data_IF_316995545053
#
_entry.id   IF_316995545053
#
_cell.length_a   1.000
_cell.length_b   1.000
_cell.length_c   1.000
_cell.angle_alpha   90.00
_cell.angle_beta   90.00
_cell.angle_gamma   90.00
#
_symmetry.space_group_name_H-M   'P 1'
#
loop_
_entity.id
_entity.type
_entity.pdbx_description
1 polymer ?
#
# COMPACT_ATOMS: atom_id res chain seq x y z
N UNK A 1 -17.08 10.39 -12.52
CA UNK A 1 -16.61 9.21 -11.35
C UNK A 1 -16.22 10.19 -10.26
N UNK A 2 -15.88 9.49 -9.20
CA UNK A 2 -14.97 9.89 -7.99
C UNK A 2 -13.52 10.31 -8.58
N UNK A 3 -13.36 10.76 -7.76
CA UNK A 3 -11.58 10.79 -8.11
C UNK A 3 -10.57 9.48 -7.33
N UNK A 4 -9.59 9.37 -8.37
CA UNK A 4 -9.18 8.24 -7.63
C UNK A 4 -8.07 8.49 -6.78
N UNK A 5 -8.01 9.65 -6.87
CA UNK A 5 -6.49 10.19 -5.82
C UNK A 5 -6.73 10.66 -4.77
N UNK A 6 -6.75 11.14 -3.48
CA UNK A 6 -7.77 12.03 -2.96
C UNK A 6 -6.23 12.64 -2.24
N UNK A 7 -5.37 13.90 -1.72
CA UNK A 7 -4.58 13.89 -0.77
C UNK A 7 -4.82 14.86 0.31
N UNK A 8 -4.65 14.79 1.63
CA UNK A 8 -5.05 15.95 2.82
C UNK A 8 -3.29 15.63 3.83
N UNK A 9 -3.65 17.35 4.38
CA UNK A 9 -2.70 17.55 5.31
C UNK A 9 -3.08 17.07 6.55
N UNK A 10 -2.89 15.82 7.48
CA UNK A 10 -3.84 16.05 8.63
C UNK A 10 -3.20 16.38 9.94
N UNK A 11 -2.06 16.89 10.04
CA UNK A 11 -1.38 17.41 10.95
C UNK A 11 -0.20 18.49 10.06
N UNK A 12 -0.03 19.77 10.15
CA UNK A 12 1.21 20.48 9.30
C UNK A 12 2.15 20.21 10.30
N UNK A 13 3.32 19.64 9.32
CA UNK A 13 4.70 19.29 9.49
C UNK A 13 4.59 18.12 9.46
N UNK A 14 3.95 17.39 10.23
CA UNK A 14 4.07 16.05 11.26
C UNK A 14 3.34 14.68 10.16
N UNK A 15 2.03 15.16 9.48
CA UNK A 15 1.08 14.09 9.06
C UNK A 15 0.59 14.18 7.76
N UNK A 16 1.09 13.81 7.12
CA UNK A 16 0.33 13.18 5.82
C UNK A 16 -0.51 12.67 5.62
N UNK A 17 -1.26 12.33 4.60
CA UNK A 17 -2.42 11.31 4.07
C UNK A 17 -2.88 11.60 2.31
N UNK A 18 -2.90 9.97 1.60
CA UNK A 18 -2.97 9.87 0.29
C UNK A 18 -4.18 8.92 0.34
N UNK A 19 -4.86 8.94 -0.17
CA UNK A 19 -5.85 7.77 -0.78
C UNK A 19 -5.67 7.41 -2.17
N UNK A 20 -5.88 6.53 -2.51
CA UNK A 20 -5.82 5.86 -3.55
C UNK A 20 -7.17 4.95 -4.00
N UNK A 21 -7.90 4.88 -4.82
CA UNK A 21 -9.19 3.79 -4.90
C UNK A 21 -9.07 2.60 -5.66
N UNK A 22 -7.51 3.30 -6.52
CA UNK A 22 -7.47 2.14 -7.76
C UNK A 22 -6.47 1.98 -8.21
N UNK A 23 -5.42 1.26 -8.87
CA UNK A 23 -4.39 1.14 -9.43
C UNK A 23 -4.46 1.24 -10.71
N UNK A 24 -5.46 1.85 -11.46
CA UNK A 24 -5.74 2.52 -12.65
C UNK A 24 -4.57 2.79 -13.70
N UNK A 25 -4.43 2.25 -14.76
CA UNK A 25 -3.26 2.14 -15.58
C UNK A 25 -3.55 3.91 -16.68
N UNK A 26 -5.56 3.44 -16.83
CA UNK A 26 -5.66 4.73 -17.29
C UNK A 26 -5.97 6.03 -16.44
N UNK A 27 -5.22 6.36 -15.52
CA UNK A 27 -5.02 7.73 -14.44
C UNK A 27 -3.89 7.84 -13.99
N UNK A 28 -3.00 6.95 -14.44
CA UNK A 28 -1.60 7.32 -14.38
C UNK A 28 -0.75 8.62 -14.48
N UNK A 29 -1.12 9.12 -15.66
CA UNK A 29 -0.88 10.33 -15.84
C UNK A 29 -1.54 11.72 -15.20
N UNK A 30 -3.18 11.65 -14.63
CA UNK A 30 -3.43 12.18 -14.04
C UNK A 30 -3.02 12.73 -12.79
N UNK A 31 -2.50 11.43 -11.96
CA UNK A 31 -2.63 11.07 -10.81
C UNK A 31 -0.83 11.28 -10.69
N UNK A 32 -0.50 11.00 -11.15
CA UNK A 32 1.03 11.37 -11.25
C UNK A 32 1.56 13.15 -11.30
N UNK A 33 0.43 13.99 -11.70
CA UNK A 33 0.22 15.44 -11.53
C UNK A 33 -0.48 15.79 -10.19
N UNK A 34 -0.62 14.90 -9.66
CA UNK A 34 -1.26 14.86 -7.85
C UNK A 34 -0.33 14.45 -6.89
N UNK A 35 -0.09 13.57 -7.29
CA UNK A 35 0.83 12.73 -6.15
C UNK A 35 2.29 13.40 -6.36
N UNK A 36 2.83 13.46 -7.28
CA UNK A 36 4.64 13.68 -7.22
C UNK A 36 4.72 14.89 -6.44
N UNK A 37 3.99 16.19 -6.94
CA UNK A 37 3.79 17.58 -6.51
C UNK A 37 3.72 17.55 -4.76
N UNK A 38 2.97 16.39 -4.38
CA UNK A 38 2.49 16.76 -3.49
C UNK A 38 3.23 15.41 -2.01
N UNK A 39 4.10 14.53 -2.72
CA UNK A 39 5.08 14.02 -1.89
C UNK A 39 6.13 15.16 -1.88
N UNK A 40 6.63 16.15 -3.04
CA UNK A 40 7.91 16.94 -2.63
C UNK A 40 7.26 18.22 -1.65
N UNK A 41 6.28 18.48 -1.38
CA UNK A 41 5.61 19.43 -0.43
C UNK A 41 5.33 18.76 0.78
N UNK A 42 5.40 17.63 0.97
CA UNK A 42 5.67 17.04 2.25
C UNK A 42 6.46 15.90 2.79
N UNK A 43 7.60 16.16 2.01
CA UNK A 43 8.76 15.57 1.95
C UNK A 43 9.46 15.28 3.11
N UNK A 44 9.23 16.09 3.80
CA UNK A 44 10.20 16.50 5.88
C UNK A 44 9.27 16.24 6.59
N UNK A 45 7.92 15.58 6.12
CA UNK A 45 7.00 15.40 7.19
C UNK A 45 7.75 13.98 8.46
N UNK A 46 6.87 14.11 9.48
CA UNK A 46 7.43 13.13 10.17
C UNK A 46 6.52 11.67 9.59
N UNK A 47 5.66 11.80 9.33
CA UNK A 47 4.89 10.92 8.78
C UNK A 47 3.63 11.40 7.26
N UNK A 48 3.21 9.87 6.51
CA UNK A 48 3.18 9.97 5.43
C UNK A 48 1.95 8.03 5.45
N UNK A 49 0.74 8.60 5.48
CA UNK A 49 -0.21 7.60 5.56
C UNK A 49 -0.68 7.50 3.48
N UNK A 50 -0.28 6.13 3.72
CA UNK A 50 -1.16 5.68 2.17
C UNK A 50 -2.39 5.05 2.70
N UNK A 51 -3.55 5.30 1.68
CA UNK A 51 -4.36 4.62 2.02
C UNK A 51 -5.21 3.65 1.09
N UNK A 52 -5.12 2.22 1.12
CA UNK A 52 -5.73 1.10 -0.37
C UNK A 52 -6.61 0.86 0.40
N UNK A 53 -7.27 0.81 1.51
CA UNK A 53 -8.82 0.10 2.13
C UNK A 53 -9.69 0.03 1.29
N UNK A 54 -10.04 0.61 -0.05
CA UNK A 54 -11.33 0.55 -0.94
C UNK A 54 -10.50 -0.36 -2.42
N UNK A 55 -8.54 -0.42 -2.38
CA UNK A 55 -8.07 -0.70 -3.56
C UNK A 55 -8.07 -2.40 -4.11
N UNK A 56 -8.79 -2.67 -4.95
CA UNK A 56 -9.28 -3.96 -5.65
C UNK A 56 -8.12 -4.31 -6.24
N UNK A 57 -6.95 -3.50 -6.71
CA UNK A 57 -5.80 -3.85 -7.53
C UNK A 57 -6.00 -2.97 -9.11
N UNK A 58 -5.18 -3.16 -10.08
CA UNK A 58 -5.07 -2.78 -11.36
C UNK A 58 -3.65 -2.91 -11.61
N UNK A 59 -2.98 -1.48 -12.56
CA UNK A 59 -1.72 -1.80 -12.56
C UNK A 59 -0.68 -2.32 -11.75
N UNK A 60 0.40 -3.04 -11.66
CA UNK A 60 1.66 -3.09 -10.57
C UNK A 60 2.63 -1.91 -11.02
N UNK A 61 3.01 -1.84 -12.49
CA UNK A 61 3.76 0.02 -12.50
C UNK A 61 2.65 1.39 -12.19
N UNK A 62 1.82 0.94 -11.91
CA UNK A 62 1.46 2.30 -11.24
C UNK A 62 1.67 2.45 -9.78
N UNK A 63 1.79 1.30 -8.85
CA UNK A 63 2.09 0.96 -7.95
C UNK A 63 3.97 1.92 -7.42
N UNK A 64 4.37 0.68 -8.20
CA UNK A 64 6.03 0.73 -8.43
C UNK A 64 6.56 2.20 -9.28
N UNK A 65 5.77 2.72 -9.71
CA UNK A 65 6.33 3.98 -10.30
C UNK A 65 5.61 5.37 -9.97
N UNK A 66 4.31 5.41 -9.09
CA UNK A 66 3.74 6.60 -8.75
C UNK A 66 3.85 6.44 -7.30
N UNK A 67 4.14 5.07 -6.69
CA UNK A 67 4.19 4.98 -4.80
C UNK A 67 5.61 4.95 -4.81
N UNK A 68 5.99 3.47 -4.80
CA UNK A 68 7.73 3.24 -4.39
C UNK A 68 8.51 3.92 -4.98
N UNK A 69 8.86 4.27 -5.94
CA UNK A 69 9.95 4.75 -6.83
C UNK A 69 10.13 6.41 -6.01
N UNK A 70 8.88 7.24 -5.98
CA UNK A 70 9.08 8.57 -5.74
C UNK A 70 9.72 9.05 -3.84
N UNK A 71 9.50 8.04 -3.47
CA UNK A 71 9.37 8.43 -1.93
C UNK A 71 10.75 7.35 -1.63
N UNK A 72 10.78 6.00 -2.50
CA UNK A 72 12.18 5.60 -2.14
C UNK A 72 13.96 6.46 -2.11
N UNK A 73 14.98 6.41 -1.62
CA UNK A 73 16.20 6.84 -1.79
C UNK A 73 17.22 6.64 -2.67
N UNK A 74 16.82 5.36 -3.61
CA UNK A 74 18.07 4.76 -4.52
C UNK A 74 16.72 3.58 -5.15
N UNK A 75 16.74 4.01 -6.53
CA UNK A 75 17.00 4.39 -7.39
C UNK A 75 16.07 4.58 -8.90
N UNK A 76 15.56 5.77 -9.12
CA UNK A 76 16.75 7.06 -9.42
C UNK A 76 16.07 8.51 -9.14
N UNK A 77 16.91 9.36 -8.75
CA UNK A 77 16.45 10.49 -9.10
C UNK A 77 15.53 11.28 -8.48
N UNK A 78 14.52 11.10 -7.58
CA UNK A 78 13.96 12.50 -6.41
C UNK A 78 14.62 12.10 -5.13
N UNK A 79 14.31 13.38 -4.59
CA UNK A 79 14.63 13.23 -3.18
C UNK A 79 13.71 12.59 -2.07
N UNK A 80 13.76 11.36 -1.84
CA UNK A 80 13.04 10.59 -0.80
C UNK A 80 12.06 10.77 0.11
N UNK A 81 11.60 9.90 0.79
CA UNK A 81 10.25 10.91 1.90
C UNK A 81 11.58 10.43 2.86
N UNK A 82 11.60 11.51 4.00
CA UNK A 82 12.69 11.69 5.25
C UNK A 82 11.68 11.09 6.33
N UNK A 83 10.58 10.76 6.59
CA UNK A 83 9.76 9.96 6.87
C UNK A 83 9.45 8.42 7.11
N UNK A 84 8.16 8.42 8.41
CA UNK A 84 8.16 7.25 8.41
C UNK A 84 6.82 7.04 7.54
N UNK A 85 6.61 5.73 6.69
CA UNK A 85 5.58 5.52 5.68
C UNK A 85 4.50 4.42 6.28
N UNK A 86 3.13 4.85 6.28
CA UNK A 86 2.39 4.10 6.70
C UNK A 86 1.48 3.35 5.59
N UNK A 87 1.17 1.91 4.97
CA UNK A 87 -0.06 1.69 4.49
C UNK A 87 -1.09 1.22 5.33
N UNK A 88 -2.65 1.63 4.32
CA UNK A 88 -3.60 1.11 5.44
C UNK A 88 -3.93 0.17 4.14
N UNK A 89 -4.25 -0.99 5.09
CA UNK A 89 -4.97 -2.11 4.31
C UNK A 89 -5.61 -3.15 4.65
N UNK A 90 -6.88 -3.17 4.50
CA UNK A 90 -8.49 -4.04 4.49
C UNK A 90 -8.04 -5.05 3.07
N UNK A 91 -9.15 -6.12 3.87
CA UNK A 91 -10.40 -7.08 3.23
C UNK A 91 -10.66 -7.22 1.68
N UNK A 92 -10.58 -5.96 1.34
CA UNK A 92 -10.62 -5.65 0.21
C UNK A 92 -9.50 -5.67 -0.69
N UNK A 93 -7.93 -5.90 -0.28
CA UNK A 93 -6.69 -5.89 -1.41
C UNK A 93 -6.85 -7.26 -1.85
N UNK A 94 -6.91 -6.95 -3.17
CA UNK A 94 -6.76 -8.31 -4.10
C UNK A 94 -5.87 -7.57 -5.51
N UNK A 95 -5.08 -9.06 -6.24
CA UNK A 95 -4.23 -8.58 -7.06
C UNK A 95 -3.16 -7.80 -6.87
N UNK A 96 -2.70 -6.75 -7.42
CA UNK A 96 -1.73 -5.47 -7.38
C UNK A 96 -1.97 -5.05 -6.07
N UNK A 97 -3.31 -4.68 -5.04
CA UNK A 97 -3.41 -4.06 -4.00
C UNK A 97 -2.51 -5.07 -3.56
N UNK A 98 -3.00 -6.87 -3.23
CA UNK A 98 -1.99 -7.78 -1.91
C UNK A 98 -0.57 -7.96 -2.58
N UNK A 99 -0.66 -7.65 -4.03
CA UNK A 99 1.10 -7.45 -4.06
C UNK A 99 1.76 -6.26 -4.03
N UNK A 100 0.79 -4.51 -3.29
CA UNK A 100 1.63 -3.47 -2.84
C UNK A 100 2.02 -4.12 -1.06
N UNK A 101 0.34 -4.77 -0.58
CA UNK A 101 0.85 -5.05 0.89
C UNK A 101 2.13 -5.77 0.96
N UNK A 102 2.04 -6.88 0.13
CA UNK A 102 3.10 -8.16 0.26
C UNK A 102 4.40 -7.12 0.29
N UNK A 103 4.60 -6.81 -0.95
CA UNK A 103 5.93 -5.91 -0.96
C UNK A 103 6.16 -4.83 -0.12
N UNK A 104 5.36 -4.09 0.16
CA UNK A 104 5.48 -2.96 1.30
C UNK A 104 6.02 -3.56 2.86
N UNK A 105 5.35 -4.45 2.96
CA UNK A 105 5.97 -5.76 4.60
C UNK A 105 7.26 -6.33 4.11
N UNK A 106 7.23 -7.08 3.26
CA UNK A 106 8.46 -7.45 2.97
C UNK A 106 10.01 -6.95 2.65
N UNK A 107 9.89 -5.56 1.79
CA UNK A 107 11.17 -4.85 1.68
C UNK A 107 11.09 -3.93 2.75
N UNK A 108 10.15 -4.25 4.18
CA UNK A 108 10.48 -2.54 4.96
C UNK A 108 9.91 -1.34 4.54
N UNK A 109 9.55 -1.14 3.28
CA UNK A 109 8.84 0.06 2.88
C UNK A 109 7.86 1.21 3.54
N UNK A 110 7.05 0.45 4.04
CA UNK A 110 5.64 0.87 4.77
C UNK A 110 5.48 -0.24 6.03
N UNK A 111 4.78 0.64 6.91
CA UNK A 111 4.54 -0.53 8.00
C UNK A 111 3.20 -0.44 8.00
N UNK A 112 2.64 -1.87 7.80
CA UNK A 112 1.05 -1.78 7.04
C UNK A 112 -0.09 -1.83 8.98
N UNK A 113 -0.76 -0.97 8.52
CA UNK A 113 -2.11 -1.37 9.71
C UNK A 113 -3.13 -1.57 9.01
N UNK A 114 -4.17 -2.30 9.77
CA UNK A 114 -5.49 -2.51 9.08
C UNK A 114 -5.94 -3.79 9.61
N UNK A 115 -6.72 -4.56 8.13
CA UNK A 115 -6.48 -5.95 8.29
C UNK A 115 -5.88 -7.00 7.11
N UNK A 116 -6.10 -8.21 7.46
CA UNK A 116 -5.25 -8.93 6.40
C UNK A 116 -6.38 -8.92 5.44
N UNK A 117 -4.99 -8.76 3.82
CA UNK A 117 -5.94 -8.83 2.21
C UNK A 117 -6.41 -9.77 1.98
N UNK A 118 -7.24 -9.61 0.76
CA UNK A 118 -8.70 -11.25 0.47
C UNK A 118 -6.96 -11.85 -0.28
N UNK A 119 -5.76 -11.45 -0.60
CA UNK A 119 -5.13 -12.08 -1.39
C UNK A 119 -5.26 -12.00 -3.03
N UNK A 120 -4.08 -13.09 -3.68
CA UNK A 120 -4.01 -13.76 -4.97
C UNK A 120 -3.41 -12.20 -5.85
N UNK A 121 -3.19 -12.50 -6.97
CA UNK A 121 -3.12 -11.57 -8.21
C UNK A 121 -1.95 -11.40 -7.99
N UNK A 122 -0.83 -11.92 -7.02
CA UNK A 122 0.54 -11.88 -7.22
C UNK A 122 1.01 -12.65 -8.49
N UNK A 123 1.28 -12.37 -9.82
CA UNK A 123 1.73 -13.38 -11.33
C UNK A 123 1.18 -12.70 -12.12
N UNK A 124 0.70 -13.26 -12.89
CA UNK A 124 0.05 -13.03 -14.26
C UNK A 124 -1.46 -14.07 -14.15
N UNK A 125 -1.83 -12.89 -15.41
CA UNK A 125 -3.61 -13.55 -15.42
C UNK A 125 -3.58 -14.84 -15.84
N UNK A 126 -4.66 -15.74 -15.49
CA UNK A 126 -5.36 -17.24 -15.64
C UNK A 126 -4.83 -17.08 -17.39
N UNK A 127 -4.06 -18.08 -17.55
CA UNK A 127 -4.31 -18.99 -19.31
C UNK A 127 -5.45 -19.79 -20.01
N UNK A 128 -5.55 -19.96 -20.74
CA UNK A 128 -6.52 -20.65 -21.12
C UNK A 128 -5.80 -21.97 -22.40
N UNK A 129 -6.36 -23.08 -22.18
CA UNK A 129 -6.29 -24.21 -22.87
C UNK A 129 -7.61 -24.30 -23.41
N UNK A 130 -7.99 -24.77 -24.60
CA UNK A 130 -8.70 -25.43 -24.94
C UNK A 130 -8.95 -26.81 -25.86
N UNK A 131 -9.39 -27.90 -25.00
CA UNK A 131 -9.26 -29.37 -24.88
C UNK A 131 -9.36 -29.40 -26.60
N UNK A 132 -8.52 -30.30 -27.21
CA UNK A 132 -8.46 -30.81 -29.28
C UNK A 132 -9.70 -31.62 -28.94
N UNK A 133 -10.37 -32.47 -28.55
CA UNK A 133 -11.42 -32.91 -28.87
C UNK A 133 -12.82 -33.28 -28.40
N UNK A 134 -12.71 -31.55 -27.49
CA UNK A 134 -14.30 -31.20 -26.70
C UNK A 134 -14.63 -30.14 -27.10
N UNK A 135 -13.32 -29.07 -27.33
CA UNK A 135 -13.85 -27.33 -27.51
C UNK A 135 -14.05 -26.74 -26.29
N UNK A 136 -13.68 -28.00 -24.88
CA UNK A 136 -13.71 -27.18 -23.46
C UNK A 136 -12.63 -26.45 -23.52
N UNK A 137 -13.16 -24.94 -22.45
CA UNK A 137 -12.24 -24.20 -21.95
C UNK A 137 -11.71 -24.30 -20.76
N UNK A 138 -10.09 -24.79 -20.66
CA UNK A 138 -9.75 -24.82 -19.03
C UNK A 138 -9.04 -23.61 -18.77
N UNK A 139 -9.47 -22.53 -17.64
CA UNK A 139 -8.88 -21.82 -17.57
C UNK A 139 -8.08 -22.21 -16.04
N UNK A 140 -6.44 -22.13 -15.82
CA UNK A 140 -5.79 -22.33 -14.83
C UNK A 140 -5.19 -20.84 -14.81
N UNK A 141 -4.42 -20.51 -13.07
CA UNK A 141 -3.22 -19.51 -13.65
C UNK A 141 -2.03 -20.65 -12.98
N UNK A 142 -1.07 -19.97 -13.86
CA UNK A 142 0.32 -20.78 -14.10
C UNK A 142 0.62 -20.36 -13.10
N UNK A 143 0.93 -19.06 -12.40
CA UNK A 143 2.05 -19.17 -11.51
C UNK A 143 1.04 -18.68 -10.15
N UNK A 144 1.11 -19.17 -8.70
CA UNK A 144 0.58 -19.01 -7.68
C UNK A 144 1.59 -18.26 -6.82
N UNK A 145 1.16 -17.57 -6.14
CA UNK A 145 1.54 -16.12 -5.63
C UNK A 145 1.95 -16.42 -4.54
N UNK A 146 2.90 -15.96 -3.97
CA UNK A 146 3.74 -16.29 -2.45
C UNK A 146 3.81 -15.56 -1.80
N UNK A 147 3.16 -15.13 -0.19
CA UNK A 147 4.22 -14.02 0.85
C UNK A 147 4.93 -14.03 0.65
N UNK A 148 6.15 -13.07 1.35
CA UNK A 148 7.54 -13.30 1.86
C UNK A 148 7.56 -14.40 2.78
N UNK A 149 6.48 -15.11 3.87
CA UNK A 149 7.09 -16.52 4.60
C UNK A 149 6.63 -17.91 4.14
N UNK A 150 6.51 -17.73 2.51
CA UNK A 150 5.77 -18.51 1.53
C UNK A 150 4.77 -19.29 1.79
N UNK A 151 3.52 -18.54 2.31
CA UNK A 151 1.94 -19.08 2.55
C UNK A 151 1.53 -18.69 1.20
N UNK A 152 0.54 -19.29 0.88
CA UNK A 152 0.31 -18.98 -0.34
C UNK A 152 -1.11 -17.84 -0.49
N UNK A 153 -0.50 -16.87 -1.03
CA UNK A 153 -1.07 -15.30 -0.85
C UNK A 153 -2.90 -15.88 -0.94
N UNK A 154 -3.25 -15.91 -2.46
CA UNK A 154 -4.96 -16.45 -2.67
C UNK A 154 -5.52 -17.03 -1.21
N UNK A 155 -4.59 -18.05 -0.15
CA UNK A 155 -5.31 -18.77 0.96
C UNK A 155 -5.31 -18.05 2.01
N UNK A 156 -4.27 -17.27 2.47
CA UNK A 156 -3.80 -16.36 3.57
C UNK A 156 -3.95 -14.78 3.39
N UNK A 157 -3.63 -14.50 2.39
CA UNK A 157 -3.40 -12.70 2.10
C UNK A 157 -2.21 -12.62 2.79
N UNK A 158 -1.87 -10.98 2.95
CA UNK A 158 -1.05 -10.53 3.80
C UNK A 158 -1.37 -9.91 4.68
N UNK A 159 -1.10 -10.77 5.94
CA UNK A 159 -1.67 -10.00 7.49
C UNK A 159 -0.91 -8.37 7.71
N UNK A 160 -1.02 -7.68 8.61
CA UNK A 160 -0.60 -6.34 8.74
C UNK A 160 0.38 -6.06 9.92
N UNK A 161 1.38 -5.48 10.23
CA UNK A 161 1.86 -5.52 11.18
C UNK A 161 1.06 -5.12 12.65
N UNK A 162 0.62 -4.07 12.09
CA UNK A 162 -0.73 -3.86 13.27
C UNK A 162 -2.42 -4.08 12.87
N UNK A 163 -2.76 -4.82 13.81
CA UNK A 163 -4.05 -4.93 13.29
C UNK A 163 -5.19 -4.53 14.33
N UNK A 164 -6.11 -3.63 12.74
CA UNK A 164 -7.20 -2.51 13.77
C UNK A 164 -8.44 -4.10 14.59
N UNK A 165 -8.63 -3.26 15.86
CA UNK A 165 -9.39 -3.58 16.55
C UNK A 165 -11.13 -3.93 15.67
N UNK A 166 -12.33 -4.52 16.29
CA UNK A 166 -13.40 -4.51 16.04
C UNK A 166 -13.98 -3.28 16.25
N UNK A 167 -14.53 -2.47 14.85
CA UNK A 167 -15.10 -1.47 14.77
C UNK A 167 -14.09 -0.28 14.70
N UNK A 168 -12.51 -0.43 14.82
CA UNK A 168 -12.24 0.78 14.57
C UNK A 168 -11.24 0.75 13.10
N UNK A 169 -10.98 2.06 12.44
CA UNK A 169 -10.74 1.82 11.34
C UNK A 169 -9.30 1.56 10.86
N UNK A 170 -8.48 1.07 10.17
CA UNK A 170 -7.53 1.30 9.89
C UNK A 170 -6.19 2.96 9.95
N UNK A 171 -7.04 4.32 9.70
CA UNK A 171 -6.83 5.36 9.82
C UNK A 171 -6.66 5.87 11.30
N UNK A 172 -7.81 4.94 12.24
CA UNK A 172 -7.81 5.47 13.62
C UNK A 172 -6.73 4.41 14.00
N UNK A 173 -6.76 3.06 13.80
CA UNK A 173 -5.31 2.45 14.29
C UNK A 173 -4.49 3.62 14.37
N UNK A 174 -3.99 3.46 13.00
CA UNK A 174 -2.47 4.18 12.54
C UNK A 174 -2.20 5.47 13.46
N UNK A 175 -3.58 6.46 13.33
CA UNK A 175 -3.15 8.13 14.20
C UNK A 175 -3.28 7.52 15.57
N UNK A 176 -3.92 6.77 15.96
CA UNK A 176 -3.21 6.03 17.56
C UNK A 176 -2.12 5.80 17.71
N UNK A 177 -1.62 4.95 16.74
CA UNK A 177 -0.04 4.46 16.50
C UNK A 177 0.63 5.35 16.83
N UNK A 178 0.50 6.61 16.13
CA UNK A 178 1.14 7.63 15.31
C UNK A 178 1.89 8.44 17.00
N UNK A 179 0.25 8.76 17.72
CA UNK A 179 -0.04 9.20 18.67
C UNK A 179 0.81 8.68 20.01
N UNK A 180 1.21 7.52 20.19
CA UNK A 180 2.04 6.78 20.94
C UNK A 180 3.13 7.13 20.81
N UNK A 181 3.49 6.76 19.79
CA UNK A 181 5.13 7.04 18.95
C UNK A 181 6.11 8.12 19.27
N UNK A 182 4.96 9.23 19.05
CA UNK A 182 5.47 10.53 19.39
C UNK A 182 5.15 10.94 20.96
N UNK A 183 4.73 10.01 22.04
CA UNK A 183 4.70 10.56 23.37
C UNK A 183 5.56 9.54 23.79
N UNK A 184 6.33 8.28 23.00
CA UNK A 184 7.44 7.66 23.94
C UNK A 184 8.80 8.48 23.29
N UNK A 185 8.81 9.04 21.63
CA UNK A 185 9.69 10.30 21.65
C UNK A 185 10.02 11.12 22.56
N UNK A 186 9.19 12.07 22.78
CA UNK A 186 8.75 13.37 24.24
C UNK A 186 9.66 12.71 25.31
N UNK A 187 9.11 11.18 25.96
CA UNK A 187 9.37 11.18 27.31
C UNK A 187 11.00 10.91 27.55
N UNK A 188 11.65 10.01 26.08
CA UNK A 188 12.64 9.91 26.36
C UNK A 188 13.18 10.79 26.36
N UNK A 189 13.54 12.06 25.43
CA UNK A 189 13.68 13.49 25.79
C UNK A 189 14.05 13.86 26.52
N UNK A 190 13.10 14.03 27.43
CA UNK A 190 12.45 14.63 28.94
C UNK A 190 13.44 13.85 30.29
N UNK A 191 14.10 12.66 29.76
CA UNK A 191 15.22 12.05 31.17
C UNK A 191 16.36 12.19 30.49
N UNK A 192 16.68 12.81 29.47
CA UNK A 192 17.68 13.01 29.57
C UNK A 192 18.87 14.31 29.82
N UNK A 193 18.19 14.75 30.35
CA UNK A 193 18.28 16.72 31.22
C UNK A 193 17.71 15.67 32.63
#
# INVERSE_FOLDING_TARGET
MPANVETKILEPGKTAYVFIDAFDHGQMETDCEILLPFYDKVRTYDNLIIDITNNLGGSMAYFDELVVAPLTKETLTVPGFDGKIWLLVSENNYSSSEYAAMFSKASGFATLVGRTTSGDGIGTDPIYLILPNSGLVVQYSPMYGVTADGTGSEACGTNPDIVSPEGESALETCLRQIGQESRQKRYFVQKQY
#
